data_IF_665695123275
#
_entry.id   IF_665695123275
#
_cell.length_a   1.000
_cell.length_b   1.000
_cell.length_c   1.000
_cell.angle_alpha   90.00
_cell.angle_beta   90.00
_cell.angle_gamma   90.00
#
_symmetry.space_group_name_H-M   'P 1'
#
loop_
_entity.id
_entity.type
_entity.pdbx_description
1 polymer ?
#
# COMPACT_ATOMS: atom_id res chain seq x y z
N UNK A 1 -2.18 4.82 -6.70
CA UNK A 1 -2.01 6.59 -6.87
C UNK A 1 -1.76 7.41 -7.74
N UNK A 2 -0.57 7.15 -8.57
CA UNK A 2 -0.70 7.76 -9.69
C UNK A 2 -1.87 8.02 -10.76
N UNK A 3 -2.56 6.88 -10.86
CA UNK A 3 -3.82 6.82 -11.68
C UNK A 3 -4.91 7.14 -10.62
N UNK A 4 -4.95 7.72 -9.48
CA UNK A 4 -6.15 8.49 -8.96
C UNK A 4 -5.83 9.85 -9.19
N UNK A 5 -4.57 10.40 -9.33
CA UNK A 5 -4.35 11.45 -9.31
C UNK A 5 -4.84 11.68 -11.30
N UNK A 6 -4.66 11.12 -11.93
CA UNK A 6 -5.28 11.17 -13.06
C UNK A 6 -6.72 11.42 -13.12
N UNK A 7 -7.25 10.34 -12.72
CA UNK A 7 -8.30 10.22 -12.72
C UNK A 7 -9.31 11.62 -12.00
N UNK A 8 -8.53 11.65 -11.03
CA UNK A 8 -9.03 13.36 -10.66
C UNK A 8 -9.03 14.44 -11.31
N UNK A 9 -7.80 14.56 -11.99
CA UNK A 9 -7.63 15.75 -13.30
C UNK A 9 -9.21 15.73 -14.02
N UNK A 10 -9.36 14.61 -14.48
CA UNK A 10 -9.92 14.47 -15.23
C UNK A 10 -11.93 14.72 -15.02
N UNK A 11 -12.06 14.44 -13.28
CA UNK A 11 -13.00 14.65 -13.00
C UNK A 11 -13.30 16.67 -12.21
N UNK A 12 -11.91 17.25 -12.25
CA UNK A 12 -11.98 18.63 -12.39
C UNK A 12 -11.95 19.02 -13.78
N UNK A 13 -11.98 18.45 -14.88
CA UNK A 13 -12.01 18.69 -16.57
C UNK A 13 -13.83 18.63 -16.44
N UNK A 14 -14.09 17.31 -15.80
CA UNK A 14 -15.74 16.96 -16.04
C UNK A 14 -16.75 18.38 -15.07
N UNK A 15 -15.82 18.62 -14.13
CA UNK A 15 -16.63 19.30 -13.38
C UNK A 15 -16.65 20.85 -14.17
N UNK A 16 -15.66 21.12 -15.01
CA UNK A 16 -15.53 22.32 -16.15
C UNK A 16 -16.39 22.35 -17.15
N UNK A 17 -16.65 20.95 -17.63
CA UNK A 17 -17.79 20.69 -18.85
C UNK A 17 -19.27 21.09 -18.32
N UNK A 18 -19.46 21.31 -16.95
CA UNK A 18 -21.11 21.54 -16.45
C UNK A 18 -21.12 23.00 -16.57
N UNK A 19 -20.26 23.87 -17.34
CA UNK A 19 -20.41 25.33 -17.50
C UNK A 19 -20.68 25.55 -19.40
N UNK A 20 -20.50 24.32 -20.33
CA UNK A 20 -20.81 24.26 -21.57
C UNK A 20 -22.15 23.53 -21.33
N UNK A 21 -22.57 24.33 -22.82
CA UNK A 21 -24.42 23.55 -23.01
C UNK A 21 -24.21 22.38 -23.03
N UNK A 22 -25.22 21.43 -22.73
CA UNK A 22 -25.14 20.07 -23.43
C UNK A 22 -26.18 19.59 -24.03
N UNK A 23 -25.44 18.96 -25.44
CA UNK A 23 -26.69 18.69 -26.51
C UNK A 23 -27.10 17.33 -26.30
N UNK A 24 -28.28 17.15 -26.40
CA UNK A 24 -28.58 15.41 -26.15
C UNK A 24 -29.81 15.58 -27.69
N UNK A 25 -29.21 14.19 -28.00
CA UNK A 25 -29.90 13.69 -29.19
C UNK A 25 -30.52 12.65 -28.99
N UNK A 26 -31.93 12.83 -29.36
CA UNK A 26 -32.68 11.94 -28.83
C UNK A 26 -33.65 11.28 -30.36
N UNK A 27 -33.63 9.83 -30.75
CA UNK A 27 -34.24 9.11 -32.04
C UNK A 27 -35.12 8.38 -31.58
N UNK A 28 -36.42 8.11 -31.79
CA UNK A 28 -37.05 7.19 -32.49
C UNK A 28 -37.69 6.39 -33.35
N UNK A 29 -37.71 5.79 -33.90
CA UNK A 29 -38.32 4.96 -34.88
C UNK A 29 -39.19 3.75 -34.19
N UNK A 30 -40.04 4.00 -35.17
CA UNK A 30 -41.54 2.85 -34.37
C UNK A 30 -42.21 2.34 -36.04
N UNK A 31 -43.28 1.32 -35.53
CA UNK A 31 -44.18 1.16 -36.51
C UNK A 31 -45.24 1.46 -36.00
N UNK A 32 -46.56 2.24 -36.71
CA UNK A 32 -48.01 2.63 -36.06
C UNK A 32 -48.87 1.38 -36.83
N UNK A 33 -49.63 0.34 -36.55
CA UNK A 33 -50.40 -0.26 -37.35
C UNK A 33 -51.72 -0.09 -36.97
N UNK A 34 -52.41 0.60 -37.71
CA UNK A 34 -54.05 1.28 -37.35
C UNK A 34 -54.87 0.29 -37.57
N UNK A 35 -54.80 -0.93 -37.89
CA UNK A 35 -55.69 -2.25 -38.07
C UNK A 35 -55.46 -2.95 -37.29
N UNK A 36 -55.83 -3.78 -36.77
CA UNK A 36 -55.66 -4.86 -35.94
C UNK A 36 -55.60 -6.39 -36.61
N UNK A 37 -55.30 -6.59 -37.98
CA UNK A 37 -55.07 -7.49 -38.31
C UNK A 37 -54.14 -7.51 -39.64
N UNK A 38 -52.85 -8.06 -39.19
CA UNK A 38 -51.96 -8.57 -40.05
C UNK A 38 -50.84 -7.77 -40.10
N UNK A 39 -49.75 -8.15 -40.24
CA UNK A 39 -48.03 -7.79 -40.64
C UNK A 39 -48.23 -6.75 -41.48
N UNK A 40 -46.94 -5.76 -41.41
CA UNK A 40 -46.48 -5.11 -42.34
C UNK A 40 -46.87 -4.01 -43.32
N UNK A 41 -47.66 -2.98 -43.26
CA UNK A 41 -47.38 -2.32 -44.41
C UNK A 41 -46.34 -1.27 -44.41
N UNK A 42 -44.98 -1.50 -45.05
CA UNK A 42 -44.26 -0.53 -45.35
C UNK A 42 -43.84 0.89 -45.38
N UNK A 43 -45.18 1.52 -45.62
CA UNK A 43 -45.15 2.49 -45.51
C UNK A 43 -45.51 3.49 -44.64
N UNK A 44 -45.62 3.43 -43.14
CA UNK A 44 -46.06 3.65 -42.15
C UNK A 44 -44.89 3.47 -40.73
N UNK A 45 -43.58 3.82 -41.46
CA UNK A 45 -42.26 3.96 -40.74
C UNK A 45 -42.70 5.03 -40.06
N UNK A 46 -42.38 5.40 -38.50
CA UNK A 46 -42.39 6.75 -38.48
C UNK A 46 -41.46 6.66 -37.14
N UNK A 47 -40.06 7.60 -38.04
CA UNK A 47 -38.71 8.24 -37.43
C UNK A 47 -38.75 9.38 -37.21
N UNK A 48 -38.40 9.40 -35.79
CA UNK A 48 -38.26 11.06 -35.42
C UNK A 48 -37.15 11.53 -34.64
N UNK A 49 -36.66 12.29 -34.95
CA UNK A 49 -35.00 12.65 -34.19
C UNK A 49 -35.05 14.19 -33.80
N UNK A 50 -35.01 14.22 -32.33
CA UNK A 50 -34.86 15.58 -31.97
C UNK A 50 -33.35 15.61 -31.19
N UNK A 51 -32.85 17.01 -31.58
CA UNK A 51 -31.73 17.31 -30.81
C UNK A 51 -32.33 18.84 -29.85
N UNK A 52 -31.98 18.61 -28.52
CA UNK A 52 -32.17 19.50 -27.58
C UNK A 52 -30.71 20.14 -27.58
N UNK A 53 -30.72 21.33 -26.94
CA UNK A 53 -29.23 22.34 -26.62
C UNK A 53 -30.15 22.94 -24.65
N UNK A 54 -29.74 22.23 -23.70
CA UNK A 54 -29.70 23.15 -22.68
C UNK A 54 -28.23 23.55 -22.11
N UNK A 55 -28.87 24.45 -21.29
CA UNK A 55 -27.62 25.37 -20.97
C UNK A 55 -28.00 25.65 -19.71
N UNK A 56 -27.92 25.44 -18.13
CA UNK A 56 -28.29 26.05 -17.31
C UNK A 56 -27.23 27.28 -16.48
N UNK A 57 -28.12 28.39 -16.84
CA UNK A 57 -27.59 29.91 -16.58
C UNK A 57 -27.36 29.97 -15.11
N UNK A 58 -28.59 29.40 -14.23
CA UNK A 58 -28.97 30.29 -12.99
C UNK A 58 -29.42 28.55 -11.97
N UNK A 59 -28.05 28.07 -11.50
CA UNK A 59 -27.74 26.93 -10.69
C UNK A 59 -27.45 26.83 -9.50
N UNK A 60 -27.92 28.18 -8.55
CA UNK A 60 -27.88 28.44 -7.38
C UNK A 60 -26.29 28.42 -6.52
N UNK A 61 -25.21 29.04 -7.80
CA UNK A 61 -23.74 28.51 -7.64
C UNK A 61 -23.52 27.22 -7.77
N UNK A 62 -24.28 26.10 -7.46
CA UNK A 62 -24.06 24.33 -7.96
C UNK A 62 -22.59 24.11 -8.49
N UNK A 63 -22.45 24.49 -9.89
CA UNK A 63 -21.74 24.01 -10.45
C UNK A 63 -20.30 25.12 -9.92
N UNK A 64 -20.54 26.13 -9.82
CA UNK A 64 -18.90 27.03 -9.00
C UNK A 64 -18.29 26.22 -8.02
N UNK A 65 -19.26 25.79 -6.88
CA UNK A 65 -18.95 25.02 -5.69
C UNK A 65 -18.65 23.00 -6.26
N UNK A 66 -19.23 22.68 -7.03
CA UNK A 66 -18.90 21.70 -7.58
C UNK A 66 -17.62 21.57 -8.43
N UNK A 67 -17.26 22.70 -9.21
CA UNK A 67 -16.14 22.31 -9.68
C UNK A 67 -14.95 23.09 -8.48
N UNK A 68 -15.16 24.01 -7.64
CA UNK A 68 -14.44 24.10 -6.37
C UNK A 68 -14.35 22.90 -5.46
N UNK A 69 -14.47 22.24 -5.31
CA UNK A 69 -14.93 20.75 -4.35
C UNK A 69 -13.72 20.08 -5.48
N UNK A 70 -13.73 20.00 -6.72
CA UNK A 70 -13.15 19.05 -8.11
C UNK A 70 -11.83 19.34 -7.41
N UNK A 71 -11.66 20.72 -7.66
CA UNK A 71 -9.85 21.16 -7.55
C UNK A 71 -9.32 21.15 -6.31
N UNK A 72 -10.46 20.90 -4.83
CA UNK A 72 -9.75 21.03 -3.90
C UNK A 72 -9.08 18.99 -3.51
N UNK A 73 -10.34 18.12 -4.33
CA UNK A 73 -9.92 16.53 -4.58
C UNK A 73 -9.10 16.33 -5.02
N UNK A 74 -8.83 17.05 -6.68
CA UNK A 74 -7.52 17.14 -7.19
C UNK A 74 -6.21 17.52 -6.44
N UNK A 75 -6.25 18.69 -5.56
CA UNK A 75 -5.05 19.13 -4.75
C UNK A 75 -4.86 17.81 -3.57
N UNK A 76 -5.58 17.53 -2.99
CA UNK A 76 -5.76 16.18 -1.68
C UNK A 76 -5.13 15.15 -2.30
N UNK A 77 -5.12 14.74 -3.87
CA UNK A 77 -4.55 13.15 -4.36
C UNK A 77 -3.70 14.08 -4.61
N UNK A 78 -3.13 14.66 -4.97
CA UNK A 78 -1.43 15.05 -5.28
C UNK A 78 -0.98 15.42 -3.99
N UNK A 79 -1.07 15.21 -2.79
CA UNK A 79 -1.22 15.37 -1.82
C UNK A 79 -0.21 13.87 -1.12
N UNK A 80 -1.96 13.15 -1.20
CA UNK A 80 -1.74 11.88 -0.79
C UNK A 80 -0.80 11.02 -1.70
N UNK A 81 -0.60 11.53 -3.06
CA UNK A 81 0.20 10.71 -3.75
C UNK A 81 1.95 11.14 -2.94
N UNK A 82 2.16 12.51 -2.80
CA UNK A 82 3.56 12.90 -2.03
C UNK A 82 3.68 12.26 -1.32
N UNK A 83 2.64 12.02 0.25
CA UNK A 83 2.88 11.22 1.31
C UNK A 83 3.23 9.43 1.35
N UNK A 84 2.37 9.21 0.15
CA UNK A 84 2.47 7.65 -0.50
C UNK A 84 4.42 7.24 -0.52
N UNK A 85 4.85 8.61 -1.62
CA UNK A 85 6.14 8.77 -1.77
C UNK A 85 7.35 8.70 -0.63
N UNK A 86 6.72 9.34 0.16
CA UNK A 86 7.41 9.85 1.39
C UNK A 86 7.95 8.29 2.25
N UNK A 87 6.51 8.06 2.24
CA UNK A 87 6.03 6.41 3.49
C UNK A 87 6.88 5.60 2.89
N UNK A 88 7.18 5.18 1.27
CA UNK A 88 7.94 4.35 0.45
C UNK A 88 9.11 4.09 0.86
N UNK A 89 9.28 5.70 0.58
CA UNK A 89 11.05 5.92 1.12
C UNK A 89 11.47 5.72 2.31
N UNK A 90 10.50 5.88 3.25
CA UNK A 90 11.00 5.73 4.91
C UNK A 90 11.14 3.95 5.34
N UNK A 91 10.25 3.39 4.57
CA UNK A 91 9.92 2.02 4.67
C UNK A 91 10.63 1.18 4.18
N UNK A 92 11.80 1.49 2.90
CA UNK A 92 12.84 1.22 2.64
C UNK A 92 14.30 1.40 3.44
N UNK A 93 13.97 2.56 3.43
CA UNK A 93 15.37 3.39 4.68
C UNK A 93 15.22 2.65 5.85
N UNK A 94 14.13 2.68 6.23
CA UNK A 94 14.27 1.16 8.30
C UNK A 94 14.05 0.25 7.92
N UNK A 95 14.04 -0.51 6.93
CA UNK A 95 14.07 -2.12 6.27
C UNK A 95 15.68 -2.23 6.31
N UNK A 96 16.21 -1.08 5.15
CA UNK A 96 17.66 -1.13 5.38
C UNK A 96 18.57 -1.33 6.36
N UNK A 97 18.27 0.09 7.17
CA UNK A 97 18.97 -0.31 8.42
C UNK A 97 18.48 -1.16 9.56
N UNK A 98 17.35 -1.51 9.60
CA UNK A 98 17.04 -2.55 10.44
C UNK A 98 18.42 -4.33 9.68
N UNK A 99 18.05 -4.18 8.68
CA UNK A 99 19.02 -5.48 7.81
C UNK A 99 20.83 -5.12 8.31
N UNK A 100 21.08 -4.04 8.17
CA UNK A 100 22.55 -3.19 9.04
C UNK A 100 22.71 -3.60 10.37
N UNK A 101 21.83 -3.33 11.25
CA UNK A 101 22.01 -3.61 12.83
C UNK A 101 21.86 -4.81 13.15
N UNK A 102 20.97 -5.66 12.37
CA UNK A 102 20.82 -7.16 12.47
C UNK A 102 22.12 -8.04 12.29
N UNK A 103 22.47 -7.31 10.90
CA UNK A 103 24.19 -8.13 10.75
C UNK A 103 25.33 -7.33 11.86
N UNK A 104 25.27 -6.63 12.09
CA UNK A 104 26.11 -6.40 13.16
C UNK A 104 26.31 -6.96 14.58
N UNK A 105 24.66 -6.50 15.32
CA UNK A 105 24.39 -7.54 16.09
C UNK A 105 24.98 -8.95 15.85
N UNK A 106 24.93 -9.56 14.71
CA UNK A 106 24.85 -10.41 14.67
C UNK A 106 26.64 -11.48 15.48
N UNK A 107 27.49 -10.71 14.80
CA UNK A 107 29.00 -10.68 14.79
C UNK A 107 28.99 -10.38 16.40
N UNK A 108 28.58 -9.25 17.46
CA UNK A 108 28.22 -9.28 18.54
C UNK A 108 28.09 -10.54 19.28
N UNK A 109 27.17 -10.82 18.71
CA UNK A 109 26.31 -12.14 19.43
C UNK A 109 27.33 -13.02 19.64
N UNK A 110 27.89 -13.26 18.37
CA UNK A 110 29.32 -14.64 17.66
C UNK A 110 29.79 -14.36 18.67
N UNK A 111 30.39 -13.09 19.59
CA UNK A 111 31.66 -13.07 20.17
C UNK A 111 31.15 -13.31 21.44
N UNK A 112 30.09 -12.92 21.98
CA UNK A 112 29.32 -13.04 23.30
C UNK A 112 29.24 -14.65 24.02
N UNK A 113 28.69 -15.38 22.67
CA UNK A 113 28.56 -16.81 22.88
C UNK A 113 29.64 -17.67 22.68
N UNK A 114 30.87 -17.45 21.91
CA UNK A 114 32.39 -17.69 22.67
C UNK A 114 32.86 -17.34 23.56
N UNK A 115 32.50 -15.96 24.16
CA UNK A 115 32.44 -16.11 25.31
C UNK A 115 32.15 -16.57 26.57
N UNK A 116 31.59 -16.57 26.50
CA UNK A 116 30.16 -17.39 27.39
C UNK A 116 30.69 -18.77 27.91
N UNK A 117 30.90 -19.54 26.36
CA UNK A 117 31.21 -21.07 25.87
C UNK A 117 32.67 -21.32 26.70
N UNK A 118 33.54 -20.18 26.74
CA UNK A 118 34.90 -20.54 27.46
C UNK A 118 34.87 -20.33 28.72
N UNK A 119 33.91 -18.89 29.44
CA UNK A 119 33.19 -19.49 30.67
C UNK A 119 32.96 -20.21 31.52
N UNK A 120 31.94 -20.74 30.74
CA UNK A 120 31.27 -22.39 31.58
C UNK A 120 32.42 -23.63 31.40
N UNK A 121 33.62 -23.31 30.25
CA UNK A 121 34.01 -24.46 30.54
C UNK A 121 35.49 -24.38 31.56
N UNK A 122 35.88 -22.65 31.32
CA UNK A 122 36.73 -22.42 32.99
C UNK A 122 36.87 -22.96 33.96
N UNK A 123 35.28 -22.43 34.40
CA UNK A 123 34.53 -22.77 35.40
C UNK A 123 34.45 -24.31 35.95
N UNK A 124 34.22 -24.73 35.02
CA UNK A 124 33.57 -26.21 34.87
C UNK A 124 35.14 -26.63 35.26
N UNK A 125 36.29 -26.50 34.99
CA UNK A 125 37.60 -26.63 35.29
C UNK A 125 38.10 -26.41 36.60
N UNK A 126 37.70 -25.09 36.82
CA UNK A 126 37.99 -24.56 38.26
C UNK A 126 37.06 -25.69 38.98
N UNK A 127 36.13 -26.25 38.92
CA UNK A 127 35.40 -26.74 39.45
C UNK A 127 36.13 -28.41 40.04
N UNK A 128 36.76 -28.70 39.09
CA UNK A 128 37.46 -30.14 39.09
C UNK A 128 38.39 -29.73 39.83
N UNK A 129 38.94 -28.88 39.52
CA UNK A 129 40.50 -28.87 40.71
C UNK A 129 40.11 -28.39 42.16
N UNK A 130 38.57 -28.18 42.65
CA UNK A 130 37.93 -27.87 43.68
C UNK A 130 38.38 -26.21 44.15
N UNK A 131 38.32 -25.15 43.56
CA UNK A 131 38.29 -24.08 43.43
C UNK A 131 37.13 -23.07 43.08
N UNK A 132 36.43 -23.96 42.68
CA UNK A 132 34.97 -23.20 42.12
C UNK A 132 33.89 -23.83 43.04
N UNK A 133 32.85 -23.14 43.13
CA UNK A 133 31.61 -24.00 43.30
C UNK A 133 30.75 -24.31 42.45
N UNK A 134 29.77 -25.50 42.62
CA UNK A 134 28.76 -26.06 41.70
C UNK A 134 27.80 -25.66 41.19
N UNK A 135 27.23 -24.15 42.12
CA UNK A 135 26.56 -23.09 41.94
C UNK A 135 27.18 -22.07 40.67
N UNK A 136 28.55 -21.93 40.52
CA UNK A 136 29.18 -21.16 39.67
C UNK A 136 29.20 -21.80 38.04
N UNK A 137 29.06 -23.06 38.58
CA UNK A 137 29.47 -23.45 37.12
C UNK A 137 28.07 -23.81 36.67
N UNK A 138 26.70 -24.08 37.57
CA UNK A 138 25.60 -23.85 37.40
C UNK A 138 25.16 -22.50 36.37
N UNK A 139 25.66 -21.71 37.10
CA UNK A 139 25.40 -20.10 36.31
C UNK A 139 25.98 -19.52 35.40
N UNK A 140 27.35 -20.45 35.03
CA UNK A 140 27.89 -19.92 33.75
C UNK A 140 27.35 -20.78 32.72
N UNK A 141 27.13 -22.43 32.86
CA UNK A 141 26.16 -23.07 31.97
C UNK A 141 25.06 -22.54 31.59
N UNK A 142 24.11 -21.48 32.39
CA UNK A 142 22.83 -21.09 32.56
C UNK A 142 23.61 -19.78 31.87
N UNK A 143 23.80 -18.97 31.84
CA UNK A 143 24.20 -17.66 30.79
C UNK A 143 24.83 -18.24 29.65
N UNK A 144 25.84 -19.23 29.04
CA UNK A 144 26.29 -19.73 27.79
C UNK A 144 24.58 -20.10 26.89
N UNK A 145 24.17 -21.50 27.69
CA UNK A 145 22.11 -21.50 27.31
C UNK A 145 21.53 -20.44 26.73
N UNK A 146 21.71 -19.49 27.22
CA UNK A 146 20.77 -17.97 27.66
C UNK A 146 21.32 -17.18 26.31
N UNK A 147 22.70 -17.22 26.14
CA UNK A 147 23.32 -16.76 24.92
C UNK A 147 23.54 -17.67 23.39
N UNK A 148 23.19 -18.60 23.76
CA UNK A 148 22.70 -19.90 22.20
C UNK A 148 21.60 -19.33 21.81
N UNK A 149 20.59 -19.41 22.83
CA UNK A 149 18.96 -19.43 22.83
C UNK A 149 18.39 -18.16 22.09
N UNK A 150 19.81 -16.61 22.57
CA UNK A 150 19.73 -15.33 22.07
C UNK A 150 20.13 -15.29 20.42
N UNK A 151 21.12 -16.31 20.14
CA UNK A 151 22.12 -16.30 18.54
C UNK A 151 20.71 -16.78 17.50
N UNK A 152 20.34 -17.72 18.85
CA UNK A 152 18.91 -18.40 17.49
C UNK A 152 18.09 -17.41 17.08
N UNK A 153 17.23 -16.38 18.26
CA UNK A 153 16.51 -15.76 18.11
C UNK A 153 16.91 -14.43 17.19
N UNK A 154 18.45 -14.28 17.18
CA UNK A 154 18.95 -12.68 16.44
C UNK A 154 19.02 -13.62 14.80
N UNK A 155 19.10 -14.95 14.71
CA UNK A 155 19.33 -15.70 13.42
C UNK A 155 18.01 -15.52 12.76
N UNK A 156 16.72 -15.85 13.54
CA UNK A 156 15.85 -15.62 13.16
C UNK A 156 15.38 -14.41 12.32
N UNK A 157 15.85 -12.94 13.69
CA UNK A 157 15.33 -11.84 13.24
C UNK A 157 16.01 -10.90 11.69
N UNK A 158 17.06 -11.70 11.85
CA UNK A 158 17.77 -11.24 10.67
C UNK A 158 17.49 -11.72 9.16
N UNK A 159 16.56 -13.10 8.67
CA UNK A 159 15.76 -13.59 8.30
C UNK A 159 14.81 -12.81 7.97
N UNK A 160 13.98 -12.41 9.18
CA UNK A 160 12.86 -11.51 9.18
C UNK A 160 13.47 -10.20 8.36
N UNK A 161 14.45 -9.75 8.95
CA UNK A 161 14.42 -7.74 8.34
C UNK A 161 15.26 -7.95 6.44
N UNK A 162 15.67 -9.73 6.03
CA UNK A 162 15.45 -9.85 5.07
C UNK A 162 14.43 -9.84 4.01
N UNK A 163 13.41 -10.53 4.28
CA UNK A 163 12.12 -10.81 4.09
C UNK A 163 11.23 -9.16 4.03
N UNK A 164 12.05 -8.24 5.15
CA UNK A 164 10.97 -7.60 5.26
C UNK A 164 11.56 -5.65 4.38
N UNK A 165 12.89 -6.04 4.08
CA UNK A 165 13.84 -5.51 2.87
C UNK A 165 13.22 -5.97 1.37
N UNK A 166 13.28 -7.52 1.24
CA UNK A 166 12.75 -7.60 -0.34
C UNK A 166 11.41 -7.01 -0.27
N UNK A 167 10.25 -7.07 0.82
CA UNK A 167 8.84 -6.78 0.41
C UNK A 167 8.60 -4.93 0.53
N UNK A 168 9.72 -4.62 1.26
CA UNK A 168 9.43 -2.98 1.00
C UNK A 168 10.28 -2.40 -0.47
N UNK A 169 10.97 -3.21 -0.85
CA UNK A 169 11.41 -2.57 -2.45
C UNK A 169 10.52 -3.42 -3.49
N UNK A 170 9.38 -3.78 -3.05
CA UNK A 170 8.26 -4.31 -3.14
C UNK A 170 8.36 -5.95 -4.57
N UNK A 171 9.56 -6.41 -3.85
CA UNK A 171 9.29 -7.71 -3.83
C UNK A 171 8.02 -8.96 -3.60
N UNK A 172 6.84 -9.61 -3.93
CA UNK A 172 6.13 -10.59 -3.95
C UNK A 172 4.68 -10.07 -4.48
N UNK A 173 4.61 -9.21 -5.59
CA UNK A 173 3.83 -8.64 -6.61
C UNK A 173 3.80 -9.19 -7.56
N UNK A 174 3.03 -10.47 -7.46
CA UNK A 174 3.17 -10.96 -8.82
C UNK A 174 1.35 -10.56 -9.41
#
# INVERSE_FOLDING_TARGET
QRQMCIRDSYNTNSARAAFYPQITLSGSGGWTNNSGAGIVNPGKLLASAIGSLTQPLFYRGANIARLKQAKAQEEQAKIQFQTALLNAGNEVSNALHLYQMEKDKAVSRTIQVNSARQAASDTKELFNLGTSTYLEVLSAEQSYLSAQLAEVSDTFSSMQAVISLYQALGGGRE
#
